data_IF_516421571420
#
_entry.id   IF_516421571420
#
_cell.length_a   1.000
_cell.length_b   1.000
_cell.length_c   1.000
_cell.angle_alpha   90.00
_cell.angle_beta   90.00
_cell.angle_gamma   90.00
#
_symmetry.space_group_name_H-M   'P 1'
#
loop_
_entity.id
_entity.type
_entity.pdbx_description
1 polymer ?
#
# COMPACT_ATOMS: atom_id res chain seq x y z
N UNK A 1 -43.30 9.44 47.24
CA UNK A 1 -42.14 10.46 46.81
C UNK A 1 -40.85 8.89 46.33
N UNK A 2 -40.97 7.94 46.55
CA UNK A 2 -39.91 6.92 46.80
C UNK A 2 -40.32 6.04 45.16
N UNK A 3 -41.45 5.97 44.73
CA UNK A 3 -41.55 4.87 43.39
C UNK A 3 -40.85 5.74 41.62
N UNK A 4 -41.05 6.83 42.20
CA UNK A 4 -40.24 8.37 40.66
C UNK A 4 -38.55 7.93 40.94
N UNK A 5 -37.73 7.66 41.77
CA UNK A 5 -36.17 7.39 41.59
C UNK A 5 -35.91 6.35 41.14
N UNK A 6 -37.03 5.41 42.25
CA UNK A 6 -36.47 3.86 41.30
C UNK A 6 -36.70 3.91 39.82
N UNK A 7 -37.36 4.34 39.08
CA UNK A 7 -37.51 4.16 37.97
C UNK A 7 -36.87 4.55 36.83
N UNK A 8 -36.17 6.56 37.96
CA UNK A 8 -35.19 6.75 36.91
C UNK A 8 -33.88 6.44 37.03
N UNK A 9 -33.46 5.54 37.87
CA UNK A 9 -32.74 4.51 38.40
C UNK A 9 -32.30 3.48 36.86
N UNK A 10 -33.52 3.03 36.97
CA UNK A 10 -33.28 1.54 35.95
C UNK A 10 -33.24 2.17 34.16
N UNK A 11 -33.61 3.28 34.12
CA UNK A 11 -33.51 4.04 32.84
C UNK A 11 -32.32 4.05 32.45
N UNK A 12 -31.52 4.69 33.68
CA UNK A 12 -30.04 5.38 33.30
C UNK A 12 -29.02 3.74 33.49
N UNK A 13 -29.40 2.97 33.90
CA UNK A 13 -28.74 1.35 33.70
C UNK A 13 -28.60 0.94 32.46
N UNK A 14 -30.07 0.98 31.84
CA UNK A 14 -29.93 0.56 30.46
C UNK A 14 -29.30 1.49 29.60
N UNK A 15 -29.53 3.23 30.09
CA UNK A 15 -28.93 3.55 28.76
C UNK A 15 -26.95 3.41 28.50
N UNK A 16 -27.13 3.38 30.08
CA UNK A 16 -24.95 3.10 30.00
C UNK A 16 -24.38 1.40 29.06
N UNK A 17 -25.65 0.42 29.58
CA UNK A 17 -25.48 -0.62 29.29
C UNK A 17 -25.97 -0.80 27.46
N UNK A 18 -26.31 -0.16 27.14
CA UNK A 18 -26.74 -0.06 25.66
C UNK A 18 -25.75 0.80 24.78
N UNK A 19 -25.32 1.87 25.22
CA UNK A 19 -23.97 2.56 24.71
C UNK A 19 -22.49 1.97 24.95
N UNK A 20 -22.53 1.23 26.09
CA UNK A 20 -21.18 0.08 26.07
C UNK A 20 -21.21 -1.29 24.74
N UNK A 21 -22.41 -1.88 24.64
CA UNK A 21 -22.33 -2.18 23.54
C UNK A 21 -22.28 -2.22 22.40
N UNK A 22 -23.09 -0.80 22.06
CA UNK A 22 -23.00 -0.17 20.40
C UNK A 22 -20.92 0.36 20.35
N UNK A 23 -20.23 1.07 21.39
CA UNK A 23 -18.44 1.22 21.37
C UNK A 23 -18.23 -0.14 21.06
N UNK A 24 -18.76 -1.20 21.97
CA UNK A 24 -17.93 -2.79 21.89
C UNK A 24 -18.04 -3.26 20.27
N UNK A 25 -19.17 -3.15 19.81
CA UNK A 25 -19.85 -3.44 17.75
C UNK A 25 -18.82 -2.74 17.38
N UNK A 26 -18.66 -1.08 17.46
CA UNK A 26 -17.85 -0.55 16.42
C UNK A 26 -16.64 -0.75 16.45
N UNK A 27 -16.05 -0.85 17.83
CA UNK A 27 -14.60 -1.47 18.00
C UNK A 27 -14.23 -2.41 17.24
N UNK A 28 -15.26 -3.73 17.15
CA UNK A 28 -14.85 -4.68 16.51
C UNK A 28 -14.88 -4.53 15.00
N UNK A 29 -15.66 -3.83 14.65
CA UNK A 29 -16.56 -3.45 13.15
C UNK A 29 -15.00 -3.19 12.30
N UNK A 30 -14.46 -1.70 13.06
CA UNK A 30 -12.72 -1.22 13.04
C UNK A 30 -11.71 -2.38 12.72
N UNK A 31 -11.75 -3.06 13.89
CA UNK A 31 -10.66 -4.29 13.82
C UNK A 31 -10.83 -5.45 12.79
N UNK A 32 -12.06 -5.54 12.66
CA UNK A 32 -12.20 -6.54 11.73
C UNK A 32 -12.39 -5.96 10.55
N UNK A 33 -12.52 -4.70 10.19
CA UNK A 33 -12.30 -4.53 8.96
C UNK A 33 -10.69 -4.88 8.26
N UNK A 34 -9.60 -4.62 8.95
CA UNK A 34 -8.43 -3.96 8.67
C UNK A 34 -7.93 -5.65 8.96
N UNK A 35 -8.41 -6.68 9.09
CA UNK A 35 -7.60 -7.99 9.45
C UNK A 35 -8.40 -8.71 8.06
N UNK A 36 -9.42 -8.11 7.83
CA UNK A 36 -9.84 -9.08 6.75
C UNK A 36 -9.23 -8.59 5.18
N UNK A 37 -8.72 -6.76 5.02
CA UNK A 37 -7.78 -6.91 3.78
C UNK A 37 -6.62 -7.55 3.82
N UNK A 38 -6.06 -8.29 4.63
CA UNK A 38 -4.92 -9.10 5.02
C UNK A 38 -5.10 -10.47 4.11
N UNK A 39 -5.86 -11.22 3.54
CA UNK A 39 -5.98 -12.45 3.42
C UNK A 39 -6.37 -12.40 1.83
N UNK A 40 -6.46 -11.27 0.95
CA UNK A 40 -6.47 -11.15 -0.60
C UNK A 40 -5.10 -11.53 -0.74
N UNK A 41 -4.86 -12.89 -1.52
CA UNK A 41 -3.64 -13.09 -2.07
C UNK A 41 -3.45 -11.73 -3.78
N UNK A 42 -2.81 -11.00 -3.36
CA UNK A 42 -2.99 -10.46 -4.58
C UNK A 42 -2.19 -10.78 -5.27
N UNK A 43 -2.74 -10.72 -6.67
CA UNK A 43 -1.99 -10.74 -7.98
C UNK A 43 -0.79 -10.29 -8.00
N UNK A 44 0.23 -10.63 -8.82
CA UNK A 44 1.50 -9.60 -9.05
C UNK A 44 1.09 -8.00 -9.43
N UNK A 45 0.26 -8.06 -10.34
CA UNK A 45 -0.72 -7.22 -11.03
C UNK A 45 -0.60 -6.12 -10.38
N UNK A 46 -2.07 -6.30 -9.09
CA UNK A 46 -2.24 -5.77 -8.24
C UNK A 46 -1.15 -5.30 -6.77
N UNK A 47 -0.08 -5.78 -6.75
CA UNK A 47 0.92 -5.54 -5.86
C UNK A 47 1.59 -4.49 -6.87
N UNK A 48 1.80 -4.51 -8.22
CA UNK A 48 2.60 -3.28 -9.13
C UNK A 48 1.62 -2.06 -8.84
N UNK A 49 -0.11 -2.39 -9.28
CA UNK A 49 -0.93 -1.39 -9.46
C UNK A 49 -0.31 -0.24 -7.31
N UNK A 50 -0.44 -1.58 -6.51
CA UNK A 50 0.22 -0.66 -4.55
C UNK A 50 0.87 -0.34 -5.05
N UNK A 51 1.81 -0.68 -5.61
CA UNK A 51 3.42 0.11 -5.27
C UNK A 51 2.97 1.53 -6.16
N UNK A 52 2.76 1.22 -7.15
CA UNK A 52 2.54 2.82 -7.86
C UNK A 52 1.76 3.61 -7.01
N UNK A 53 0.42 3.44 -6.61
CA UNK A 53 -0.53 4.54 -6.00
C UNK A 53 0.37 5.04 -4.67
N UNK A 54 1.31 4.12 -4.16
CA UNK A 54 2.29 4.62 -2.96
C UNK A 54 3.25 5.81 -3.33
N UNK A 55 4.02 5.54 -4.62
CA UNK A 55 4.84 6.52 -4.99
C UNK A 55 3.40 8.29 -5.27
N UNK A 56 2.76 7.51 -6.17
CA UNK A 56 1.61 9.16 -6.35
C UNK A 56 0.94 9.40 -4.68
N UNK A 57 0.94 8.74 -3.86
CA UNK A 57 0.84 9.17 -2.24
C UNK A 57 1.81 9.60 -1.78
N UNK A 58 2.99 9.76 -2.28
CA UNK A 58 4.53 9.47 -1.81
C UNK A 58 4.65 9.00 -0.05
N UNK A 59 4.31 7.99 -0.42
CA UNK A 59 3.99 6.79 1.13
C UNK A 59 5.54 5.95 1.28
N UNK A 60 6.83 6.79 1.11
CA UNK A 60 7.83 5.95 0.82
C UNK A 60 8.37 4.67 1.45
N UNK A 61 7.95 4.94 2.92
CA UNK A 61 7.96 3.61 3.76
C UNK A 61 7.00 2.10 3.27
N UNK A 62 6.23 2.66 2.77
CA UNK A 62 5.08 1.40 2.10
C UNK A 62 5.50 1.47 1.31
N UNK A 63 6.15 1.79 -0.04
CA UNK A 63 6.99 1.30 -1.20
C UNK A 63 8.30 0.32 -1.07
N UNK A 64 9.34 0.92 0.28
CA UNK A 64 10.56 0.43 1.02
C UNK A 64 9.53 -0.98 1.79
N UNK A 65 8.19 -1.44 2.41
CA UNK A 65 8.06 -2.67 2.63
C UNK A 65 7.26 -3.74 2.07
N UNK A 66 7.03 -3.13 0.81
CA UNK A 66 6.78 -4.23 -0.89
C UNK A 66 8.11 -4.38 -1.42
N UNK A 67 9.43 -3.98 -1.31
CA UNK A 67 10.37 -4.37 -1.98
C UNK A 67 11.05 -6.11 -0.88
N UNK A 68 11.06 -7.19 -2.09
CA UNK A 68 11.98 -8.23 -0.95
C UNK A 68 13.18 -8.19 -0.69
N UNK A 69 13.73 -8.05 0.73
CA UNK A 69 14.91 -7.58 1.43
C UNK A 69 16.02 -8.40 1.42
N UNK A 70 16.16 -10.01 0.52
CA UNK A 70 16.75 -10.67 0.42
C UNK A 70 17.45 -10.52 -0.58
N UNK A 71 17.88 -9.60 -1.34
CA UNK A 71 18.92 -9.51 -2.57
C UNK A 71 19.78 -8.25 -2.15
N UNK A 72 21.14 -8.79 -2.78
CA UNK A 72 22.09 -8.03 -2.79
C UNK A 72 22.25 -6.89 -3.37
N UNK A 73 22.70 -5.66 -2.89
CA UNK A 73 23.01 -4.22 -3.21
C UNK A 73 21.41 -3.72 -2.95
N UNK A 74 20.75 -4.05 -2.59
CA UNK A 74 19.63 -3.42 -1.18
C UNK A 74 20.46 -2.16 -0.77
N UNK A 75 19.42 -1.08 -1.16
CA UNK A 75 19.23 0.17 0.26
C UNK A 75 18.76 -0.18 1.55
N UNK A 76 19.62 0.54 2.18
CA UNK A 76 18.55 0.53 3.86
C UNK A 76 17.94 1.55 3.44
N UNK A 77 16.31 1.35 3.90
CA UNK A 77 15.23 2.18 4.47
C UNK A 77 15.58 3.16 4.51
N UNK A 78 16.26 4.07 4.99
CA UNK A 78 16.58 5.82 5.21
C UNK A 78 16.91 6.23 3.78
N UNK A 79 18.22 5.73 3.49
CA UNK A 79 18.66 5.83 1.98
C UNK A 79 17.56 5.58 0.99
N UNK A 80 17.02 4.92 1.24
CA UNK A 80 15.66 4.38 -0.10
C UNK A 80 14.66 5.35 -0.06
N UNK A 81 14.34 5.51 0.89
CA UNK A 81 13.26 6.49 1.40
C UNK A 81 13.76 8.01 0.95
N UNK A 82 15.05 8.46 1.32
CA UNK A 82 15.87 10.02 1.30
C UNK A 82 15.99 10.04 -0.50
N UNK A 83 16.91 8.89 -1.15
CA UNK A 83 16.53 9.07 -2.49
C UNK A 83 15.49 9.22 -3.34
N UNK A 84 14.16 8.51 -3.37
CA UNK A 84 12.83 8.55 -3.67
C UNK A 84 11.98 10.01 -3.35
N UNK A 85 12.36 10.45 -1.82
CA UNK A 85 11.93 11.36 -2.00
C UNK A 85 12.34 12.60 -2.86
N UNK A 86 13.52 13.02 -2.59
CA UNK A 86 14.19 13.64 -3.07
C UNK A 86 13.73 14.04 -4.58
N UNK A 87 13.96 13.03 -5.40
CA UNK A 87 13.82 12.83 -7.04
C UNK A 87 12.16 13.03 -7.24
N UNK A 88 11.16 12.50 -6.91
CA UNK A 88 9.62 12.15 -6.72
C UNK A 88 9.19 13.94 -6.10
N UNK A 89 9.56 14.13 -5.48
CA UNK A 89 8.98 15.77 -4.59
C UNK A 89 9.95 16.63 -5.74
N UNK A 90 11.20 16.86 -6.31
CA UNK A 90 11.88 17.58 -6.85
C UNK A 90 11.38 17.95 -8.15
N UNK A 91 10.85 16.94 -8.61
CA UNK A 91 10.11 16.87 -10.07
C UNK A 91 9.01 17.23 -9.96
N UNK A 92 8.26 17.14 -9.10
CA UNK A 92 6.60 17.23 -8.50
C UNK A 92 6.08 16.25 -9.38
N UNK A 93 6.30 14.95 -9.23
CA UNK A 93 5.55 13.92 -9.95
C UNK A 93 3.96 13.74 -9.29
N UNK A 94 2.97 13.69 -10.59
CA UNK A 94 1.70 13.75 -10.29
C UNK A 94 1.03 12.97 -11.19
N UNK A 95 -0.83 12.48 -11.08
CA UNK A 95 -1.01 11.67 -11.89
C UNK A 95 -0.66 10.20 -12.59
N UNK A 96 0.33 9.52 -11.86
CA UNK A 96 0.48 8.79 -11.98
C UNK A 96 -0.06 7.35 -12.88
N UNK A 97 0.00 6.88 -13.83
CA UNK A 97 -0.36 6.40 -14.67
C UNK A 97 0.22 4.57 -15.13
N UNK A 98 -0.64 3.34 -15.33
CA UNK A 98 -0.52 2.52 -15.56
C UNK A 98 -1.49 1.58 -16.42
N UNK A 99 -0.80 1.29 -17.42
CA UNK A 99 -1.24 0.61 -18.66
C UNK A 99 -0.42 -0.12 -19.49
N UNK A 100 -1.18 -1.75 -19.78
CA UNK A 100 -0.42 -2.40 -20.44
C UNK A 100 0.19 -3.69 -19.84
N UNK A 101 -0.24 -3.73 -18.45
CA UNK A 101 0.41 -4.49 -17.39
C UNK A 101 0.19 -6.23 -18.22
N UNK A 102 1.71 -6.97 -18.75
CA UNK A 102 1.50 -7.65 -19.30
C UNK A 102 2.66 -8.61 -18.40
N UNK A 103 2.14 -10.01 -18.18
CA UNK A 103 3.67 -10.95 -17.52
C UNK A 103 4.40 -11.57 -18.44
N UNK A 104 5.61 -11.29 -18.66
CA UNK A 104 6.53 -11.69 -19.88
C UNK A 104 6.95 -12.79 -19.11
N UNK A 105 7.06 -13.36 -18.11
CA UNK A 105 7.87 -14.27 -17.70
C UNK A 105 6.93 -14.77 -16.33
N UNK A 106 7.41 -16.38 -16.29
CA UNK A 106 6.71 -16.83 -14.88
C UNK A 106 7.47 -18.37 -14.71
N UNK A 107 8.29 -17.74 -13.58
CA UNK A 107 8.96 -19.30 -12.83
C UNK A 107 8.23 -19.55 -11.46
N UNK A 108 8.70 -20.35 -10.95
CA UNK A 108 8.29 -20.76 -9.75
C UNK A 108 7.76 -19.99 -8.64
N UNK A 109 8.30 -19.62 -8.24
CA UNK A 109 8.84 -18.41 -7.33
C UNK A 109 8.96 -16.48 -7.55
N UNK A 110 9.12 -16.68 -9.24
CA UNK A 110 9.12 -15.10 -9.36
C UNK A 110 7.94 -15.08 -10.74
N UNK A 111 7.67 -13.71 -11.03
CA UNK A 111 6.87 -13.07 -12.09
C UNK A 111 7.73 -12.32 -12.73
N UNK A 112 7.80 -12.02 -13.78
CA UNK A 112 8.31 -10.86 -14.23
C UNK A 112 7.32 -9.79 -15.22
N UNK A 113 6.91 -8.66 -14.61
CA UNK A 113 5.68 -8.27 -15.77
C UNK A 113 6.47 -7.00 -16.41
N UNK A 114 6.04 -6.79 -17.41
CA UNK A 114 6.32 -5.30 -18.23
C UNK A 114 4.97 -4.44 -18.48
N UNK A 115 5.31 -3.42 -18.09
CA UNK A 115 4.08 -2.20 -18.13
C UNK A 115 4.43 -0.76 -18.35
N UNK A 116 4.07 0.04 -19.08
CA UNK A 116 3.55 1.01 -19.96
C UNK A 116 3.45 1.53 -18.64
N UNK A 117 3.95 3.07 -18.10
CA UNK A 117 3.76 4.23 -16.91
C UNK A 117 3.78 5.56 -17.52
N UNK A 118 2.72 6.28 -17.17
CA UNK A 118 3.32 7.85 -17.39
C UNK A 118 2.80 8.78 -16.03
N UNK A 119 3.73 10.25 -16.13
CA UNK A 119 3.58 11.01 -15.14
C UNK A 119 3.50 12.18 -15.14
N UNK A 120 3.22 13.18 -14.88
CA UNK A 120 3.29 14.72 -14.54
C UNK A 120 4.67 14.78 -13.93
N UNK A 121 5.51 16.01 -14.56
CA UNK A 121 6.34 16.64 -13.94
C UNK A 121 5.91 17.81 -14.14
N UNK A 122 7.22 18.80 -13.33
CA UNK A 122 7.21 20.50 -13.74
C UNK A 122 7.80 20.33 -15.19
N UNK A 123 8.38 19.40 -15.86
CA UNK A 123 8.97 19.71 -17.15
C UNK A 123 7.74 18.65 -18.12
N UNK A 124 6.69 18.38 -17.72
CA UNK A 124 5.65 18.28 -18.59
C UNK A 124 5.42 16.41 -18.00
N UNK A 125 4.51 15.73 -19.27
CA UNK A 125 4.27 14.60 -18.96
C UNK A 125 5.42 13.67 -19.70
N UNK A 126 5.66 12.50 -18.94
CA UNK A 126 6.72 11.41 -19.32
C UNK A 126 6.05 10.24 -19.27
N UNK A 127 6.38 9.55 -20.48
CA UNK A 127 6.37 8.08 -20.50
C UNK A 127 7.54 6.82 -20.21
N UNK A 128 7.06 6.32 -19.94
CA UNK A 128 8.08 4.54 -19.90
C UNK A 128 7.31 3.02 -20.18
N UNK A 129 8.85 2.71 -20.46
CA UNK A 129 8.06 1.48 -20.88
C UNK A 129 9.09 0.67 -19.85
N UNK A 130 8.36 -0.24 -18.80
CA UNK A 130 9.51 -0.75 -17.65
C UNK A 130 9.10 -2.39 -17.85
N UNK A 131 9.99 -2.73 -16.91
CA UNK A 131 9.60 -4.03 -16.15
C UNK A 131 10.41 -4.68 -14.83
N UNK A 132 9.08 -5.36 -14.06
CA UNK A 132 9.61 -5.50 -12.73
C UNK A 132 9.61 -7.07 -12.66
N UNK A 133 10.42 -7.51 -11.52
CA UNK A 133 10.29 -8.86 -11.05
C UNK A 133 9.46 -9.08 -9.84
N UNK A 134 9.01 -9.63 -9.51
CA UNK A 134 8.11 -10.01 -8.61
C UNK A 134 8.39 -11.28 -7.27
N UNK A 135 8.75 -11.20 -6.33
CA UNK A 135 9.22 -12.59 -5.69
C UNK A 135 7.61 -13.17 -4.81
N UNK A 136 7.41 -14.55 -5.16
CA UNK A 136 5.96 -15.34 -4.14
C UNK A 136 6.75 -15.31 -3.11
N UNK A 137 5.90 -14.80 -2.06
CA UNK A 137 6.28 -14.63 -0.02
C UNK A 137 5.05 -15.29 0.28
N UNK A 138 5.40 -15.93 1.44
CA UNK A 138 3.85 -16.47 2.34
C UNK A 138 2.68 -15.42 2.46
N UNK A 139 3.14 -13.77 2.38
CA UNK A 139 2.21 -13.15 2.84
C UNK A 139 1.59 -12.25 1.21
N UNK A 140 1.85 -12.74 0.03
CA UNK A 140 2.02 -12.22 -1.64
C UNK A 140 3.05 -12.04 -2.23
N UNK A 141 3.01 -11.09 -2.91
CA UNK A 141 3.88 -10.89 -3.75
C UNK A 141 4.90 -9.57 -3.54
N UNK A 142 5.82 -9.42 -3.43
CA UNK A 142 7.07 -8.48 -3.21
C UNK A 142 7.61 -8.06 -4.61
N UNK A 143 8.31 -7.01 -4.79
CA UNK A 143 9.11 -6.63 -5.64
C UNK A 143 10.58 -7.03 -5.57
N UNK A 144 11.14 -7.67 -6.57
CA UNK A 144 12.61 -7.98 -6.21
C UNK A 144 13.28 -6.22 -6.40
N UNK A 145 14.54 -6.25 -5.84
CA UNK A 145 15.16 -5.43 -5.80
C UNK A 145 16.10 -4.85 -7.38
N UNK A 146 15.46 -3.55 -7.83
CA UNK A 146 16.26 -3.49 -9.26
C UNK A 146 16.80 -2.04 -8.50
N UNK A 147 17.49 -1.43 -9.65
CA UNK A 147 17.94 0.22 -9.60
C UNK A 147 16.67 0.70 -10.05
N UNK A 148 16.21 1.08 -11.52
CA UNK A 148 14.57 1.05 -11.83
C UNK A 148 13.28 1.51 -10.63
N UNK A 149 13.49 0.68 -9.78
CA UNK A 149 12.73 1.05 -8.67
C UNK A 149 12.78 2.69 -7.56
N UNK A 150 14.00 2.93 -7.45
CA UNK A 150 14.34 4.45 -7.36
C UNK A 150 13.72 5.23 -8.48
N UNK A 151 14.03 5.35 -9.44
CA UNK A 151 13.46 6.08 -10.54
C UNK A 151 14.43 5.23 -12.41
N UNK A 152 12.80 5.56 -12.80
CA UNK A 152 13.86 4.90 -14.29
C UNK A 152 14.93 6.21 -14.46
N UNK A 153 16.32 5.14 -14.86
CA UNK A 153 16.91 6.14 -15.23
C UNK A 153 16.79 6.87 -16.50
N UNK A 154 16.66 7.96 -16.68
CA UNK A 154 16.51 8.90 -18.12
C UNK A 154 17.79 8.98 -18.96
N UNK A 155 18.75 7.99 -19.28
CA UNK A 155 19.38 8.02 -20.10
C UNK A 155 18.89 8.62 -21.76
#
# INVERSE_FOLDING_TARGET
MKRRRKKQNIQKSYVCKIFGLIVAITVIAVSGGVLLKRTITESPEDTLVEYMNHIEKKEYEAMYAMIDSGEKGYLEKEEYIQRNSKIYEGIEVTDIKIDHIVIKEKKADTVTLSYESSCNTIAGTIQFDNMVELKKTKQGYKLVWQDSLIFPDLE
#
